data_IF_505694012373
#
_entry.id   IF_505694012373
#
_cell.length_a   1.000
_cell.length_b   1.000
_cell.length_c   1.000
_cell.angle_alpha   90.00
_cell.angle_beta   90.00
_cell.angle_gamma   90.00
#
_symmetry.space_group_name_H-M   'P 1'
#
loop_
_entity.id
_entity.type
_entity.pdbx_description
1 polymer ?
#
# COMPACT_ATOMS: atom_id res chain seq x y z
N UNK A 1 22.68 12.24 0.27
CA UNK A 1 21.99 13.42 1.69
C UNK A 1 20.66 13.11 2.30
N UNK A 2 20.38 13.70 2.64
CA UNK A 2 19.03 13.05 3.76
C UNK A 2 17.87 12.73 2.76
N UNK A 3 17.71 13.72 1.64
CA UNK A 3 16.82 12.96 0.87
C UNK A 3 17.05 11.18 0.38
N UNK A 4 17.95 10.95 0.16
CA UNK A 4 18.67 9.80 -0.89
C UNK A 4 17.83 8.51 0.72
N UNK A 5 19.10 9.24 1.90
CA UNK A 5 18.52 8.31 3.10
C UNK A 5 16.81 8.13 2.89
N UNK A 6 16.15 9.65 3.02
CA UNK A 6 14.53 8.84 3.49
C UNK A 6 14.03 7.91 2.34
N UNK A 7 14.65 8.21 1.02
CA UNK A 7 14.25 7.19 -0.25
C UNK A 7 14.03 5.81 0.18
N UNK A 8 15.61 5.86 0.42
CA UNK A 8 16.08 4.37 1.17
C UNK A 8 15.40 4.05 1.93
N UNK A 9 15.06 4.25 2.70
CA UNK A 9 14.48 3.95 4.62
C UNK A 9 12.97 3.52 4.17
N UNK A 10 12.37 4.43 3.05
CA UNK A 10 11.18 4.15 2.20
C UNK A 10 10.97 2.64 1.73
N UNK A 11 12.28 2.38 1.03
CA UNK A 11 11.66 1.80 -0.11
C UNK A 11 12.60 -0.44 0.79
N UNK A 12 12.99 0.50 1.60
CA UNK A 12 13.13 -1.10 2.47
C UNK A 12 11.90 -1.67 3.46
N UNK A 13 11.23 -0.49 3.67
CA UNK A 13 10.37 -0.44 4.17
C UNK A 13 9.09 -1.40 3.45
N UNK A 14 8.91 -0.79 2.16
CA UNK A 14 7.98 -1.27 1.28
C UNK A 14 8.37 -2.69 0.69
N UNK A 15 9.83 -3.09 1.10
CA UNK A 15 10.09 -4.57 0.73
C UNK A 15 10.19 -5.24 2.03
N UNK A 16 10.03 -4.82 3.23
CA UNK A 16 9.77 -5.83 4.09
C UNK A 16 7.96 -5.98 4.43
N UNK A 17 7.27 -5.12 4.01
CA UNK A 17 5.90 -5.30 3.78
C UNK A 17 5.51 -6.49 3.08
N UNK A 18 6.21 -6.07 1.48
CA UNK A 18 5.76 -7.12 0.15
C UNK A 18 6.26 -8.36 0.98
N UNK A 19 7.66 -8.44 1.69
CA UNK A 19 7.98 -9.88 1.82
C UNK A 19 6.90 -10.95 2.95
N UNK A 20 6.43 -9.55 4.02
CA UNK A 20 5.74 -10.53 4.94
C UNK A 20 4.17 -10.38 4.15
N UNK A 21 3.51 -9.75 3.10
CA UNK A 21 2.65 -9.76 2.85
C UNK A 21 2.54 -11.19 1.48
N UNK A 22 3.54 -11.83 1.25
CA UNK A 22 3.83 -13.45 0.45
C UNK A 22 3.36 -14.40 1.12
N UNK A 23 3.14 -14.12 2.56
CA UNK A 23 2.39 -15.18 3.30
C UNK A 23 0.88 -14.37 3.90
N UNK A 24 0.35 -13.50 2.84
CA UNK A 24 -0.65 -12.63 3.81
C UNK A 24 -1.91 -14.02 4.23
N UNK A 25 -2.21 -14.93 3.28
CA UNK A 25 -2.93 -15.78 3.37
C UNK A 25 -3.05 -16.88 4.76
N UNK A 26 -1.68 -16.81 5.83
CA UNK A 26 -1.51 -17.44 6.89
C UNK A 26 -1.83 -16.38 8.19
N UNK A 27 -1.97 -15.17 7.54
CA UNK A 27 -2.13 -14.05 8.65
C UNK A 27 -3.51 -14.19 9.19
N UNK A 28 -4.32 -13.63 10.24
CA UNK A 28 -4.84 -12.86 11.09
C UNK A 28 -5.81 -11.99 10.04
N UNK A 29 -6.83 -12.02 9.39
CA UNK A 29 -7.38 -10.75 9.28
C UNK A 29 -6.81 -9.69 9.21
N UNK A 30 -7.14 -9.58 10.73
CA UNK A 30 -6.79 -7.71 11.19
C UNK A 30 -5.37 -7.62 10.66
N UNK A 31 -4.64 -8.56 11.10
CA UNK A 31 -3.08 -8.50 10.48
C UNK A 31 -3.11 -8.08 8.91
N UNK A 32 -3.75 -9.33 8.34
CA UNK A 32 -3.71 -8.77 6.04
C UNK A 32 -4.08 -7.26 6.11
N UNK A 33 -5.39 -7.07 7.05
CA UNK A 33 -5.84 -5.57 6.59
C UNK A 33 -4.50 -4.25 6.96
N UNK A 34 -3.95 -4.21 8.59
CA UNK A 34 -3.24 -3.63 8.64
C UNK A 34 -1.70 -3.46 7.60
N UNK A 35 -1.68 -4.35 6.97
CA UNK A 35 -0.23 -4.82 6.44
C UNK A 35 -0.96 -4.59 4.83
N UNK A 36 -1.61 -4.39 4.56
CA UNK A 36 -2.39 -3.91 2.96
C UNK A 36 -2.17 -2.93 3.02
N UNK A 37 -2.87 -2.20 4.33
CA UNK A 37 -3.29 -0.92 4.28
C UNK A 37 -2.02 0.07 3.74
N UNK A 38 -0.84 -0.24 5.35
CA UNK A 38 0.40 -0.13 5.29
C UNK A 38 1.52 -0.26 3.93
N UNK A 39 1.28 -0.79 3.35
CA UNK A 39 1.85 -1.23 1.85
C UNK A 39 1.69 -0.31 1.15
N UNK A 40 0.13 -0.65 0.80
CA UNK A 40 -0.45 0.36 -0.17
C UNK A 40 -0.22 2.17 -0.06
N UNK A 41 -0.26 2.49 1.02
CA UNK A 41 0.01 4.28 1.85
C UNK A 41 1.88 3.93 1.33
N UNK A 42 2.36 3.79 1.50
CA UNK A 42 3.74 3.38 1.18
C UNK A 42 4.16 3.43 0.21
N UNK A 43 3.63 2.53 -0.75
CA UNK A 43 3.54 2.76 -1.99
C UNK A 43 3.31 4.08 -2.95
N UNK A 44 2.12 4.57 -1.82
CA UNK A 44 1.34 5.97 -2.85
C UNK A 44 2.37 7.08 -2.64
N UNK A 45 3.22 6.94 -1.65
CA UNK A 45 4.09 8.14 -1.24
C UNK A 45 5.21 7.94 -2.23
N UNK A 46 5.67 6.96 -2.39
CA UNK A 46 6.83 6.72 -3.26
C UNK A 46 6.05 6.96 -5.15
N UNK A 47 4.97 7.13 -5.34
CA UNK A 47 4.11 7.53 -6.29
C UNK A 47 4.14 6.37 -7.14
N UNK A 48 4.38 4.95 -6.74
CA UNK A 48 4.03 3.78 -7.44
C UNK A 48 2.85 3.57 -7.05
N UNK A 49 2.55 3.94 -8.46
CA UNK A 49 0.51 4.10 -8.22
C UNK A 49 -0.04 2.42 -8.54
N UNK A 50 0.98 1.63 -8.98
CA UNK A 50 0.76 0.33 -9.45
C UNK A 50 0.86 -0.34 -8.16
N UNK A 51 1.46 -0.19 -7.30
CA UNK A 51 1.77 -1.01 -6.39
C UNK A 51 0.89 -0.70 -5.28
N UNK A 52 0.13 0.67 -5.05
CA UNK A 52 -0.73 1.07 -4.17
C UNK A 52 -2.17 0.77 -4.73
N UNK A 53 -2.44 0.73 -5.57
CA UNK A 53 -3.84 0.55 -5.99
C UNK A 53 -3.79 -1.29 -6.15
N UNK A 54 -2.64 -1.85 -6.36
CA UNK A 54 -2.66 -3.57 -6.28
C UNK A 54 -3.05 -4.04 -4.54
N UNK A 55 -2.21 -3.14 -3.67
CA UNK A 55 -2.69 -3.28 -2.32
C UNK A 55 -3.54 -3.43 -1.74
N UNK A 56 -3.92 -1.67 -2.25
CA UNK A 56 -5.42 -1.30 -1.84
C UNK A 56 -6.33 -1.60 -2.32
N UNK A 57 -6.59 -2.19 -3.40
CA UNK A 57 -7.59 -3.02 -4.23
C UNK A 57 -8.00 -4.67 -3.38
N UNK A 58 -6.47 -4.99 -3.03
CA UNK A 58 -6.80 -6.26 -2.48
C UNK A 58 -7.46 -6.04 -0.84
N UNK A 59 -6.99 -5.36 0.01
CA UNK A 59 -7.65 -4.37 1.12
C UNK A 59 -8.98 -4.65 0.75
N UNK A 60 -9.40 -3.64 0.01
CA UNK A 60 -10.37 -3.06 -0.20
C UNK A 60 -11.81 -4.63 -0.12
N UNK A 61 -10.96 -5.89 -1.26
CA UNK A 61 -11.60 -6.96 -1.19
C UNK A 61 -11.88 -7.83 0.31
N UNK A 62 -11.06 -7.49 0.80
CA UNK A 62 -11.28 -8.14 2.19
C UNK A 62 -12.48 -7.30 3.18
N UNK A 63 -12.14 -5.97 3.15
CA UNK A 63 -13.10 -5.28 4.07
C UNK A 63 -13.17 -3.60 3.17
N UNK A 64 -14.09 -3.21 2.72
CA UNK A 64 -14.03 -2.07 1.56
C UNK A 64 -14.05 -0.87 2.77
N UNK A 65 -14.92 -1.06 3.86
CA UNK A 65 -14.87 0.27 4.93
C UNK A 65 -13.88 0.45 5.65
N UNK A 66 -12.61 -0.34 5.34
CA UNK A 66 -11.20 -0.05 6.36
C UNK A 66 -11.11 0.97 6.10
N UNK A 67 -10.87 1.78 7.14
CA UNK A 67 -10.13 3.31 7.11
C UNK A 67 -10.72 4.12 5.90
N UNK A 68 -9.65 4.68 5.48
CA UNK A 68 -10.07 5.19 4.20
C UNK A 68 -9.39 4.76 2.75
N UNK A 69 -9.74 3.59 2.53
CA UNK A 69 -9.36 3.12 1.42
C UNK A 69 -9.74 3.03 0.18
N UNK A 70 -11.34 2.91 0.44
CA UNK A 70 -11.81 3.78 -0.57
C UNK A 70 -11.81 5.45 -1.07
N UNK A 71 -11.57 6.10 -0.63
CA UNK A 71 -10.87 7.51 -0.61
C UNK A 71 -9.54 7.47 -1.35
N UNK A 72 -8.57 6.79 -0.69
CA UNK A 72 -7.16 6.04 -1.17
C UNK A 72 -7.29 5.55 -2.69
N UNK A 73 -7.94 4.69 -2.83
CA UNK A 73 -8.31 3.91 -4.28
C UNK A 73 -8.72 5.24 -5.40
N UNK A 74 -9.86 6.30 -4.95
CA UNK A 74 -10.13 7.37 -5.70
C UNK A 74 -9.18 8.34 -6.05
N UNK A 75 -8.22 8.30 -5.36
CA UNK A 75 -7.17 9.26 -5.07
C UNK A 75 -6.35 8.95 -6.43
N UNK A 76 -6.04 7.64 -6.37
CA UNK A 76 -5.02 7.42 -7.27
C UNK A 76 -5.52 6.78 -8.56
N UNK A 77 -6.84 6.66 -9.07
CA UNK A 77 -7.29 6.79 -9.95
C UNK A 77 -7.27 7.88 -10.33
N UNK A 78 -8.01 9.27 -10.05
CA UNK A 78 -7.22 10.44 -10.14
C UNK A 78 -5.85 10.50 -10.74
N UNK A 79 -4.94 9.88 -9.96
CA UNK A 79 -3.67 10.46 -10.49
C UNK A 79 -3.42 9.86 -11.66
N UNK A 80 -3.72 8.47 -11.93
CA UNK A 80 -3.48 7.95 -12.99
C UNK A 80 -4.16 8.16 -14.31
N UNK A 81 -5.50 8.62 -13.97
CA UNK A 81 -6.20 9.65 -15.34
C UNK A 81 -5.53 10.95 -15.37
N UNK A 82 -4.56 11.57 -14.54
CA UNK A 82 -4.04 12.91 -15.16
C UNK A 82 -2.87 13.11 -15.57
N UNK A 83 -2.20 11.44 -15.72
CA UNK A 83 -1.19 11.26 -16.59
C UNK A 83 -1.27 11.73 -17.96
#
# INVERSE_FOLDING_TARGET
GAWSQHIRQFKLALTSYEAALEAVESMQPEVQKLALYRAGVLAAEFKDVDRAEKYLTQLAAIDFGYRDVADRLDKLAALRDSV
#
